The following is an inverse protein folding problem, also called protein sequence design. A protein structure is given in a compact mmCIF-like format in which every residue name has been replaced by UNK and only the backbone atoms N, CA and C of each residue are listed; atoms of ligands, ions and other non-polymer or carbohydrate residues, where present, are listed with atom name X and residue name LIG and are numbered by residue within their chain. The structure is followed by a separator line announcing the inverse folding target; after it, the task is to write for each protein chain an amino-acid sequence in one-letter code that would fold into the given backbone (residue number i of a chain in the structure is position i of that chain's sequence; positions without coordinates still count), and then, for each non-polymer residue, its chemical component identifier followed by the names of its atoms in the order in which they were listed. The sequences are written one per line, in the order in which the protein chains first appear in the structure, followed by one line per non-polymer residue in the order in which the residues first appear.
data_IF_831258517768
#
_entry.id   IF_831258517768
#
_cell.length_a   1.000
_cell.length_b   1.000
_cell.length_c   1.000
_cell.angle_alpha   90.00
_cell.angle_beta   90.00
_cell.angle_gamma   90.00
#
_symmetry.space_group_name_H-M   'P 1'
#
loop_
_entity.id
_entity.type
_entity.pdbx_description
1 polymer ?
#
# COMPACT_ATOMS: atom_id res chain seq x y z
N UNK A 1 9.98 11.36 -15.60
CA UNK A 1 9.93 10.67 -14.16
C UNK A 1 11.57 10.78 -13.87
N UNK A 2 11.82 11.67 -12.97
CA UNK A 2 13.18 11.24 -12.49
C UNK A 2 13.89 10.34 -11.86
N UNK A 3 15.21 9.87 -11.34
CA UNK A 3 15.34 9.14 -10.60
C UNK A 3 14.67 9.10 -8.98
N UNK A 4 14.78 10.20 -8.57
CA UNK A 4 14.26 10.83 -7.23
C UNK A 4 12.94 9.96 -7.00
N UNK A 5 12.08 10.14 -7.95
CA UNK A 5 10.77 10.13 -7.83
C UNK A 5 10.37 8.39 -8.10
N UNK A 6 11.20 8.07 -8.76
CA UNK A 6 11.52 6.08 -8.44
C UNK A 6 11.94 5.43 -7.22
N UNK A 7 12.82 6.02 -6.94
CA UNK A 7 13.25 5.85 -5.33
C UNK A 7 11.86 6.28 -4.63
N UNK A 8 11.53 7.05 -4.54
CA UNK A 8 10.29 7.38 -3.52
C UNK A 8 9.33 6.23 -3.67
N UNK A 9 8.57 6.24 -5.04
CA UNK A 9 7.72 4.95 -5.57
C UNK A 9 8.58 3.75 -4.74
N UNK A 10 9.59 2.98 -5.34
CA UNK A 10 9.75 2.12 -4.61
C UNK A 10 9.78 1.68 -2.99
N UNK A 11 10.14 3.02 -2.33
CA UNK A 11 9.99 2.85 -0.82
C UNK A 11 8.70 2.21 -0.53
N UNK A 12 7.83 3.53 -1.20
CA UNK A 12 5.86 3.60 -0.64
C UNK A 12 5.52 2.03 -1.50
N UNK A 13 6.03 0.94 -2.35
CA UNK A 13 5.87 0.09 -2.46
C UNK A 13 6.26 -0.94 -1.63
N UNK A 14 8.08 -0.88 -1.32
CA UNK A 14 8.24 -1.43 -0.27
C UNK A 14 7.46 -1.93 1.05
N UNK A 15 7.37 -0.28 1.14
CA UNK A 15 6.47 -0.06 3.03
C UNK A 15 5.10 -1.06 2.94
N UNK A 16 4.11 -0.89 1.63
CA UNK A 16 2.80 -1.47 1.96
C UNK A 16 2.82 -2.91 1.33
N UNK A 17 4.09 -3.78 0.55
CA UNK A 17 3.96 -4.90 -0.11
C UNK A 17 3.35 -6.25 1.02
N UNK A 18 3.97 -5.86 2.39
CA UNK A 18 3.75 -6.81 3.16
C UNK A 18 2.27 -6.85 3.70
N UNK A 19 1.70 -5.66 3.72
CA UNK A 19 -0.08 -5.55 3.96
C UNK A 19 -0.94 -5.38 2.98
N UNK A 20 -0.80 -5.75 1.78
CA UNK A 20 -1.56 -6.16 0.93
C UNK A 20 -2.17 -7.14 1.07
N UNK A 21 -3.23 -7.59 0.77
CA UNK A 21 -3.80 -8.75 0.96
C UNK A 21 -3.39 -9.81 -0.24
N UNK A 22 -3.77 -11.00 -0.33
CA UNK A 22 -3.41 -12.17 -1.37
C UNK A 22 -4.21 -12.13 -2.31
N UNK A 23 -4.05 -12.38 -4.03
CA UNK A 23 -4.73 -12.64 -4.97
C UNK A 23 -6.15 -13.83 -4.48
N UNK A 24 -5.95 -14.19 -4.32
CA UNK A 24 -7.14 -15.47 -3.25
C UNK A 24 -8.23 -14.11 -2.81
N UNK A 25 -7.56 -13.57 -1.62
CA UNK A 25 -8.77 -12.45 -0.75
C UNK A 25 -8.72 -10.96 -1.46
N UNK A 26 -8.17 -10.86 -2.48
CA UNK A 26 -8.77 -9.91 -3.29
C UNK A 26 -7.71 -9.70 -4.42
N UNK A 27 -8.78 -10.17 -5.42
CA UNK A 27 -8.22 -10.72 -6.97
C UNK A 27 -8.47 -9.13 -7.66
N UNK A 28 -7.88 -8.10 -7.42
CA UNK A 28 -8.05 -6.63 -8.00
C UNK A 28 -6.44 -6.54 -8.50
N UNK A 29 -6.00 -5.78 -9.38
CA UNK A 29 -4.80 -5.17 -9.75
C UNK A 29 -4.76 -4.07 -9.06
N UNK A 30 -4.00 -3.54 -8.28
CA UNK A 30 -3.56 -2.54 -7.10
C UNK A 30 -2.81 -1.91 -8.06
N UNK A 31 -3.34 -0.07 -8.02
CA UNK A 31 -2.14 0.95 -9.10
C UNK A 31 -2.70 1.77 -7.60
N UNK A 32 -1.50 2.33 -7.32
CA UNK A 32 -0.96 3.34 -6.03
C UNK A 32 -0.55 4.43 -6.73
N UNK A 33 -1.36 5.76 -6.84
CA UNK A 33 -0.91 6.88 -7.49
C UNK A 33 -0.91 7.94 -6.38
N UNK A 34 0.54 8.45 -6.43
CA UNK A 34 1.11 10.14 -5.18
C UNK A 34 1.02 10.69 -6.06
N UNK A 35 0.36 11.98 -5.84
CA UNK A 35 1.11 13.29 -6.42
C UNK A 35 1.19 14.85 -5.48
N UNK A 36 2.51 15.07 -5.83
CA UNK A 36 3.11 16.03 -4.38
C UNK A 36 3.13 17.58 -4.85
N UNK A 37 1.95 17.61 -4.47
CA UNK A 37 0.91 19.27 -4.85
C UNK A 37 2.24 20.15 -4.49
N UNK A 38 2.59 20.22 -3.16
CA UNK A 38 3.66 21.01 -2.42
C UNK A 38 4.34 20.47 -1.09
N UNK A 39 5.66 20.71 -1.05
CA UNK A 39 7.13 19.66 0.54
C UNK A 39 7.51 20.50 0.53
N UNK A 40 8.21 20.22 1.69
CA UNK A 40 9.09 20.98 2.35
C UNK A 40 10.17 19.69 2.56
N UNK A 41 9.75 18.69 2.22
CA UNK A 41 10.82 17.13 2.63
C UNK A 41 9.73 15.85 2.68
N UNK A 42 10.38 14.81 3.12
CA UNK A 42 9.59 13.69 3.61
C UNK A 42 8.21 13.36 2.46
N UNK A 43 8.48 13.63 1.71
CA UNK A 43 7.27 13.46 0.29
C UNK A 43 7.19 12.22 0.21
N UNK A 44 8.17 11.36 0.44
CA UNK A 44 7.62 9.75 0.07
C UNK A 44 6.95 9.12 1.58
N UNK A 45 7.36 9.96 2.73
CA UNK A 45 6.88 9.03 3.79
C UNK A 45 4.98 9.93 3.89
N UNK A 46 4.89 11.21 3.81
CA UNK A 46 3.70 11.36 3.23
C UNK A 46 3.07 10.08 2.08
N UNK A 47 3.61 10.18 1.08
CA UNK A 47 3.14 9.18 0.12
C UNK A 47 2.58 7.86 0.89
N UNK A 48 3.50 7.11 1.94
CA UNK A 48 2.79 6.13 2.38
C UNK A 48 2.03 5.99 3.45
N UNK A 49 1.33 6.94 4.31
CA UNK A 49 0.86 7.56 4.70
C UNK A 49 -0.52 7.75 3.86
N UNK A 50 -0.71 8.40 3.04
CA UNK A 50 -1.92 9.14 1.68
C UNK A 50 -2.41 7.58 1.23
N UNK A 51 -1.15 6.91 0.95
CA UNK A 51 -1.56 5.73 0.44
C UNK A 51 -1.83 4.58 1.06
N UNK A 52 -1.91 4.19 2.23
CA UNK A 52 -2.21 3.55 3.46
C UNK A 52 -3.78 3.82 3.32
N UNK A 53 -4.21 5.08 4.08
CA UNK A 53 -5.63 5.84 3.78
C UNK A 53 -6.45 5.64 3.06
N UNK A 54 -5.59 5.64 1.62
CA UNK A 54 -6.11 5.80 0.19
C UNK A 54 -7.13 4.30 0.07
N UNK A 55 -5.73 3.60 0.51
CA UNK A 55 -6.22 1.54 -0.06
C UNK A 55 -7.65 1.56 1.12
N UNK A 56 -7.24 1.83 2.45
CA UNK A 56 -8.43 1.87 2.91
C UNK A 56 -9.44 2.04 2.82
N UNK A 57 -9.82 3.46 1.70
CA UNK A 57 -11.13 4.09 1.62
C UNK A 57 -11.59 3.17 1.00
N UNK A 58 -10.66 2.56 -0.35
CA UNK A 58 -10.75 2.06 -1.62
C UNK A 58 -11.77 1.02 -1.67
N UNK A 59 -11.70 0.29 0.05
CA UNK A 59 -12.21 -1.13 0.42
C UNK A 59 -10.69 -2.37 0.44
N UNK A 60 -9.60 -2.23 0.06
CA UNK A 60 -8.62 -2.87 0.19
C UNK A 60 -8.70 -3.47 1.65
N UNK A 61 -8.55 -4.42 1.89
CA UNK A 61 -8.93 -5.22 3.25
C UNK A 61 -6.84 -5.67 3.87
N UNK A 62 -6.03 -4.34 3.83
CA UNK A 62 -5.10 -4.43 4.11
C UNK A 62 -4.73 -5.11 5.42
N UNK A 63 -3.97 -5.47 5.58
CA UNK A 63 -3.06 -6.81 6.96
C UNK A 63 -3.14 -5.46 8.22
N UNK A 64 -2.66 -5.01 7.79
CA UNK A 64 -2.61 -3.31 8.88
C UNK A 64 -1.79 -1.74 8.25
N UNK A 65 -2.47 -0.80 9.13
CA UNK A 65 -1.95 0.17 8.43
C UNK A 65 -0.75 0.37 8.66
N UNK A 66 -0.29 1.32 7.54
CA UNK A 66 1.44 1.30 7.09
C UNK A 66 1.47 3.22 7.13
N UNK A 67 2.30 3.88 8.50
CA UNK A 67 2.42 5.05 8.52
C UNK A 67 3.91 5.31 8.06
N UNK A 68 4.94 6.52 7.43
CA UNK A 68 6.29 6.53 7.21
C UNK A 68 6.67 7.84 8.31
N UNK A 69 7.73 7.90 8.36
CA UNK A 69 8.51 9.11 9.50
C UNK A 69 10.09 8.60 8.42
N UNK A 70 10.88 10.55 8.41
CA UNK A 70 12.00 10.38 8.40
C UNK A 70 12.40 10.99 9.59
N UNK A 71 13.78 10.37 9.35
CA UNK A 71 15.27 10.75 10.82
C UNK A 71 16.46 11.21 9.87
N UNK A 72 16.68 12.43 11.06
CA UNK A 72 17.97 13.27 10.39
C UNK A 72 19.02 13.14 11.80
N UNK A 73 19.95 13.39 11.34
CA UNK A 73 21.31 12.88 12.61
C UNK A 73 21.77 14.81 12.47
N UNK A 74 22.41 14.96 13.15
CA UNK A 74 23.70 16.14 13.75
C UNK A 74 24.63 15.18 14.36
N UNK A 75 25.92 15.50 14.04
CA UNK A 75 27.02 14.62 14.86
C UNK A 75 27.94 15.95 15.10
N UNK A 76 28.71 15.95 16.35
CA UNK A 76 29.58 17.03 16.45
C UNK A 76 31.08 16.27 16.23
N UNK A 77 31.99 17.51 16.46
CA UNK A 77 33.57 16.68 16.44
C UNK A 77 33.49 15.83 17.44
N UNK A 78 33.49 16.14 18.45
CA UNK A 78 33.50 15.32 20.28
C UNK A 78 32.99 14.00 19.89
N UNK A 79 32.03 13.34 18.92
CA UNK A 79 31.46 12.24 18.94
C UNK A 79 30.01 12.45 19.38
N UNK A 80 29.25 13.51 19.63
CA UNK A 80 28.34 14.11 19.88
C UNK A 80 27.25 14.03 19.08
N UNK A 81 25.82 13.45 19.72
CA UNK A 81 25.01 13.62 18.33
C UNK A 81 23.50 14.09 18.89
N UNK A 82 22.70 14.47 17.97
CA UNK A 82 21.44 14.62 17.97
C UNK A 82 20.69 13.77 16.50
N UNK A 83 19.41 13.10 17.02
CA UNK A 83 18.87 12.67 15.88
C UNK A 83 17.38 13.38 15.90
N UNK A 84 16.59 13.85 15.11
CA UNK A 84 15.17 14.86 15.15
C UNK A 84 14.84 13.70 14.09
N UNK A 85 13.03 13.81 14.15
CA UNK A 85 12.47 13.25 13.27
C UNK A 85 11.66 14.31 11.77
N UNK A 86 10.94 14.14 11.05
CA UNK A 86 10.55 15.05 10.05
C UNK A 86 11.41 15.52 9.47
N UNK A 87 12.29 15.33 8.82
CA UNK A 87 13.08 16.11 8.12
C UNK A 87 12.66 17.05 6.63
N UNK A 88 13.11 18.69 7.00
CA UNK A 88 12.87 19.61 6.48
C UNK A 88 13.78 19.60 5.16
N UNK A 89 13.47 20.66 3.88
CA UNK A 89 14.39 20.42 2.95
C UNK A 89 15.53 21.04 3.31
N UNK A 90 15.49 21.94 4.12
CA UNK A 90 16.94 22.53 4.75
C UNK A 90 17.67 21.45 5.67
N UNK A 91 17.04 20.68 6.31
CA UNK A 91 17.69 19.45 7.24
C UNK A 91 18.19 18.41 6.03
N UNK A 92 17.54 17.83 4.98
CA UNK A 92 17.78 17.15 4.11
C UNK A 92 19.16 17.30 3.60
N UNK A 93 19.65 18.79 3.19
CA UNK A 93 20.73 18.97 2.79
C UNK A 93 22.06 19.15 3.54
N UNK A 94 21.95 19.81 4.55
CA UNK A 94 22.91 20.29 5.61
C UNK A 94 22.86 18.87 6.44
N UNK A 95 21.86 18.15 6.71
CA UNK A 95 21.97 16.43 7.57
C UNK A 95 22.49 15.72 7.17
N UNK A 96 23.87 14.93 8.40
CA UNK A 96 24.25 14.02 8.30
C UNK A 96 23.93 12.44 6.98
N UNK A 97 22.61 12.38 7.64
CA UNK A 97 21.64 11.03 7.86
C UNK A 97 20.14 11.50 7.20
N UNK A 98 19.60 10.92 6.25
CA UNK A 98 18.40 10.57 5.57
C UNK A 98 17.69 9.07 5.77
N UNK A 99 17.23 8.92 7.30
CA UNK A 99 16.60 7.64 7.73
C UNK A 99 15.44 7.79 7.43
N UNK A 100 14.68 7.14 6.80
CA UNK A 100 13.59 6.70 6.21
C UNK A 100 12.66 5.36 6.54
N UNK A 101 11.90 5.22 7.27
CA UNK A 101 11.11 4.41 7.87
C UNK A 101 9.86 4.08 7.49
N UNK A 102 9.33 3.10 6.63
CA UNK A 102 7.77 2.78 6.99
C UNK A 102 7.38 1.60 7.97
N UNK A 103 6.52 1.35 8.55
CA UNK A 103 6.13 0.42 8.89
C UNK A 103 4.35 0.47 9.63
N UNK A 104 4.29 -1.08 10.35
CA UNK A 104 3.20 -0.74 11.34
C UNK A 104 3.84 -0.60 12.89
N UNK A 105 2.51 -0.53 13.40
CA UNK A 105 3.05 -0.81 15.17
C UNK A 105 3.64 -2.46 15.69
N UNK A 106 3.12 -3.03 14.74
CA UNK A 106 4.28 -4.41 14.91
C UNK A 106 5.78 -4.29 14.83
N UNK A 107 5.78 -3.43 13.22
CA UNK A 107 6.88 -3.84 12.93
C UNK A 107 7.24 -2.76 11.76
N UNK A 108 8.65 -2.81 11.61
CA UNK A 108 9.21 -1.99 10.48
C UNK A 108 8.66 -2.88 9.15
N UNK A 109 8.34 -2.11 7.18
CA UNK A 109 8.10 -2.65 6.78
C UNK A 109 9.09 -2.26 5.44
N UNK A 110 9.61 -1.32 5.40
CA UNK A 110 10.78 -0.53 4.71
C UNK A 110 11.80 0.32 5.32
N UNK A 111 12.94 0.42 4.55
CA UNK A 111 13.89 1.12 5.07
C UNK A 111 14.49 1.73 4.41
N UNK A 112 15.07 3.14 3.87
CA UNK A 112 15.82 3.75 2.97
C UNK A 112 16.53 4.50 4.31
N UNK A 113 17.91 4.50 3.63
CA UNK A 113 18.64 5.71 4.40
C UNK A 113 20.08 5.96 3.43
N UNK A 114 20.36 7.21 3.30
CA UNK A 114 21.12 7.68 2.87
C UNK A 114 22.29 8.40 3.53
N UNK A 115 23.18 8.34 3.70
CA UNK A 115 24.12 8.41 4.34
C UNK A 115 25.53 9.93 3.75
N UNK A 116 25.74 10.89 4.84
CA UNK A 116 26.84 11.69 4.00
C UNK A 116 28.19 11.75 5.14
N UNK A 117 27.98 10.74 5.86
CA UNK A 117 29.37 10.90 6.55
C UNK A 117 29.78 9.07 6.46
N UNK A 118 31.24 8.84 7.27
CA UNK A 118 31.68 8.02 7.04
C UNK A 118 31.27 6.07 7.79
N UNK A 119 29.73 6.44 8.06
CA UNK A 119 29.00 5.62 8.71
C UNK A 119 28.52 6.19 10.04
N UNK A 120 27.62 4.72 10.96
CA UNK A 120 27.11 5.47 11.60
C UNK A 120 27.29 4.39 13.38
N UNK A 121 26.96 4.69 14.08
CA UNK A 121 27.26 3.81 15.30
C UNK A 121 25.79 3.22 15.70
N UNK A 122 26.22 2.25 16.27
CA UNK A 122 25.02 1.29 17.12
C UNK A 122 24.05 2.14 17.68
N UNK A 123 24.96 2.69 18.19
CA UNK A 123 23.78 3.64 19.17
C UNK A 123 22.74 4.27 18.49
N UNK A 124 23.78 5.37 17.41
CA UNK A 124 22.44 5.93 16.43
C UNK A 124 22.15 5.81 15.71
N UNK A 125 21.77 4.59 15.37
CA UNK A 125 20.40 3.64 14.90
C UNK A 125 20.09 2.87 15.32
N UNK A 126 20.28 2.44 16.77
CA UNK A 126 18.88 2.19 17.66
C UNK A 126 18.33 3.23 18.19
N UNK A 127 19.17 4.89 18.53
CA UNK A 127 18.18 5.56 18.94
C UNK A 127 17.59 6.15 17.58
N UNK A 128 18.08 6.24 16.24
CA UNK A 128 17.36 6.51 15.40
C UNK A 128 15.90 5.60 14.90
N UNK A 129 16.18 4.39 15.44
CA UNK A 129 15.07 3.01 15.53
C UNK A 129 13.67 3.37 16.18
N UNK A 130 13.84 3.97 17.89
CA UNK A 130 13.13 4.57 18.43
C UNK A 130 12.58 5.34 18.51
N UNK A 131 13.20 6.48 18.52
CA UNK A 131 12.31 7.77 17.58
C UNK A 131 11.38 7.58 16.75
N UNK A 132 11.78 6.77 15.67
CA UNK A 132 10.68 6.68 14.25
C UNK A 132 9.79 5.71 14.74
N UNK A 133 10.02 4.63 15.68
CA UNK A 133 8.95 4.11 16.04
C UNK A 133 7.97 4.64 17.04
N UNK A 134 7.89 5.15 17.53
CA UNK A 134 7.59 6.54 18.69
C UNK A 134 6.59 7.24 17.76
N UNK A 135 7.29 8.10 16.38
CA UNK A 135 6.69 8.74 16.01
C UNK A 135 5.73 8.43 14.84
N UNK A 136 6.28 7.20 14.42
CA UNK A 136 5.11 6.45 13.89
C UNK A 136 4.06 5.96 14.23
N UNK A 137 4.28 4.95 15.27
CA UNK A 137 2.96 4.80 16.46
C UNK A 137 2.34 6.30 16.55
N UNK A 138 2.25 7.38 16.85
CA UNK A 138 2.07 8.48 17.01
C UNK A 138 1.18 9.37 15.79
N UNK A 139 1.73 9.43 14.51
CA UNK A 139 0.94 9.59 13.38
C UNK A 139 -0.44 8.67 13.12
N UNK A 140 -0.03 7.13 13.03
CA UNK A 140 -0.88 6.17 13.35
C UNK A 140 -2.02 6.62 14.53
N UNK A 141 -1.97 6.61 15.44
CA UNK A 141 -2.93 6.42 16.59
C UNK A 141 -3.76 8.11 16.77
N UNK A 142 -3.29 8.96 16.38
CA UNK A 142 -3.30 10.80 16.65
C UNK A 142 -4.24 11.20 14.98
N UNK A 143 -4.01 10.15 13.61
CA UNK A 143 -3.78 11.33 12.63
C UNK A 143 -4.42 10.43 11.97
N UNK A 144 -3.66 9.14 11.66
CA UNK A 144 -4.48 8.11 10.67
C UNK A 144 -5.44 7.16 11.17
N UNK A 145 -5.53 6.49 12.29
CA UNK A 145 -6.66 5.80 12.80
C UNK A 145 -7.89 6.84 13.24
N UNK A 146 -7.77 7.98 13.98
CA UNK A 146 -8.93 8.66 13.77
C UNK A 146 -9.54 9.10 12.65
N UNK A 147 -9.13 9.21 11.39
CA UNK A 147 -9.05 9.07 9.97
C UNK A 147 -10.40 8.20 9.19
N UNK A 148 -9.07 6.81 9.56
CA UNK A 148 -10.33 5.94 9.23
C UNK A 148 -10.06 4.59 9.51
N UNK A 149 -10.40 3.92 10.76
CA UNK A 149 -10.01 2.89 12.05
C UNK A 149 -9.76 1.66 11.06
N UNK A 150 -10.64 1.54 9.97
CA UNK A 150 -10.39 0.09 9.08
C UNK A 150 -10.56 0.35 8.06
N UNK A 151 -10.29 -1.13 6.65
CA UNK A 151 -10.82 -0.54 5.50
C UNK A 151 -11.82 -0.68 5.66
N UNK A 152 -12.56 0.07 4.34
CA UNK A 152 -14.47 0.23 4.33
C UNK A 152 -14.70 -1.29 3.78
N UNK A 153 -15.40 -2.16 4.35
CA UNK A 153 -16.49 -3.42 4.50
C UNK A 153 -16.48 -3.79 2.69
N UNK A 154 -16.62 -3.07 1.77
CA UNK A 154 -16.63 -3.11 0.38
C UNK A 154 -15.62 -2.19 -0.41
N UNK A 155 -15.51 -2.51 -1.73
CA UNK A 155 -14.91 -1.57 -2.69
C UNK A 155 -15.39 -0.70 -2.93
N UNK A 156 -15.27 0.62 -3.63
CA UNK A 156 -15.65 1.74 -3.58
C UNK A 156 -16.80 1.08 -4.80
N UNK A 157 -18.03 1.82 -4.84
CA UNK A 157 -18.82 1.97 -5.77
C UNK A 157 -18.83 2.16 -7.39
N UNK A 158 -17.06 3.19 -7.59
CA UNK A 158 -16.66 3.25 -8.80
C UNK A 158 -15.63 1.94 -9.37
N UNK A 159 -15.50 1.12 -8.34
CA UNK A 159 -14.83 -0.05 -8.50
C UNK A 159 -15.29 -1.25 -9.11
N UNK A 160 -14.88 -1.98 -10.34
CA UNK A 160 -15.55 -3.52 -10.82
C UNK A 160 -15.56 -4.23 -9.93
N UNK A 161 -17.00 -4.74 -10.34
CA UNK A 161 -17.15 -5.93 -8.73
C UNK A 161 -17.05 -7.21 -9.70
N UNK A 162 -15.85 -7.69 -8.49
CA UNK A 162 -15.80 -9.02 -9.19
C UNK A 162 -16.17 -10.17 -8.05
N UNK A 163 -16.44 -11.48 -8.42
CA UNK A 163 -17.07 -12.35 -8.01
C UNK A 163 -15.93 -13.67 -8.20
N UNK A 164 -15.53 -14.47 -7.67
CA UNK A 164 -15.11 -15.26 -7.67
C UNK A 164 -15.93 -17.00 -7.15
N UNK A 165 -16.13 -18.05 -7.53
CA UNK A 165 -17.62 -18.68 -7.32
C UNK A 165 -16.78 -20.32 -7.77
N UNK A 166 -16.40 -21.30 -6.92
CA UNK A 166 -16.21 -22.63 -7.28
C UNK A 166 -17.21 -23.59 -7.67
N UNK A 167 -17.61 -24.35 -8.92
CA UNK A 167 -18.44 -25.35 -9.19
C UNK A 167 -17.42 -26.58 -9.55
N UNK A 168 -18.28 -27.55 -9.54
CA UNK A 168 -17.72 -28.96 -9.62
C UNK A 168 -17.20 -28.71 -11.16
N UNK A 169 -16.17 -29.66 -11.42
CA UNK A 169 -15.22 -29.69 -13.07
C UNK A 169 -16.36 -30.02 -13.67
N UNK A 170 -17.00 -31.61 -13.27
CA UNK A 170 -17.94 -32.14 -14.30
C UNK A 170 -19.25 -31.30 -14.62
N UNK A 171 -19.14 -30.09 -13.84
CA UNK A 171 -20.55 -28.92 -14.49
C UNK A 171 -19.72 -28.02 -15.48
N UNK A 172 -18.59 -27.63 -15.29
CA UNK A 172 -18.33 -26.78 -16.34
C UNK A 172 -19.10 -26.32 -17.57
N UNK A 173 -19.02 -27.68 -18.34
CA UNK A 173 -19.90 -28.14 -19.55
C UNK A 173 -21.07 -27.28 -19.69
N UNK A 174 -22.26 -27.55 -18.55
CA UNK A 174 -23.74 -26.91 -18.26
C UNK A 174 -23.35 -25.50 -18.05
N UNK A 175 -22.52 -25.39 -17.94
CA UNK A 175 -22.54 -23.93 -17.63
C UNK A 175 -21.91 -22.92 -19.15
N UNK A 176 -21.42 -23.58 -19.52
CA UNK A 176 -20.52 -23.46 -20.68
C UNK A 176 -21.40 -23.31 -22.49
N UNK A 177 -22.33 -24.21 -21.93
CA UNK A 177 -23.54 -24.85 -22.91
C UNK A 177 -22.63 -25.16 -24.32
N UNK A 178 -24.16 -25.97 -25.18
CA UNK A 178 -23.37 -26.41 -26.53
C UNK A 178 -23.29 -25.50 -27.22
N UNK A 179 -21.87 -25.43 -27.58
CA UNK A 179 -21.25 -24.38 -28.98
C UNK A 179 -21.02 -22.70 -27.63
N UNK A 180 -21.07 -23.18 -26.02
CA UNK A 180 -20.84 -21.66 -25.77
C UNK A 180 -22.45 -20.69 -25.26
N UNK A 181 -23.39 -21.30 -25.95
CA UNK A 181 -24.82 -20.90 -25.97
C UNK A 181 -25.39 -20.81 -24.54
N UNK A 182 -24.62 -21.17 -23.25
CA UNK A 182 -25.72 -20.68 -22.55
C UNK A 182 -24.29 -19.66 -21.70
N UNK A 183 -23.02 -19.50 -21.87
CA UNK A 183 -22.49 -18.25 -21.38
C UNK A 183 -22.79 -17.23 -22.19
N UNK A 184 -22.43 -17.69 -23.36
CA UNK A 184 -22.88 -16.39 -24.48
C UNK A 184 -24.49 -15.57 -24.09
N UNK A 185 -24.96 -16.38 -23.42
CA UNK A 185 -26.38 -15.69 -23.50
C UNK A 185 -26.49 -15.02 -21.78
N UNK A 186 -25.52 -15.30 -20.68
CA UNK A 186 -25.67 -14.52 -19.88
C UNK A 186 -24.74 -13.47 -20.07
N UNK A 187 -23.77 -13.68 -20.45
CA UNK A 187 -22.73 -12.02 -20.68
C UNK A 187 -23.98 -11.49 -21.59
N UNK A 188 -24.53 -11.99 -22.65
CA UNK A 188 -25.15 -10.46 -23.60
C UNK A 188 -26.39 -10.15 -22.69
N UNK A 189 -27.18 -11.10 -21.80
CA UNK A 189 -28.29 -10.50 -20.74
C UNK A 189 -27.54 -9.20 -20.04
N UNK A 190 -26.32 -9.53 -18.96
CA UNK A 190 -25.88 -9.26 -18.00
C UNK A 190 -24.97 -8.16 -18.32
N UNK A 191 -24.03 -7.94 -19.23
CA UNK A 191 -23.40 -7.44 -19.34
C UNK A 191 -21.68 -7.66 -18.80
N UNK A 192 -21.98 -9.02 -18.06
CA UNK A 192 -20.54 -9.48 -17.10
C UNK A 192 -19.77 -9.90 -18.25
N UNK A 193 -18.58 -9.95 -17.57
CA UNK A 193 -17.56 -10.58 -18.30
C UNK A 193 -17.34 -11.78 -17.30
N UNK A 194 -17.19 -13.23 -17.64
CA UNK A 194 -17.26 -14.48 -17.41
C UNK A 194 -15.66 -15.45 -17.93
N UNK A 195 -14.81 -15.91 -16.67
CA UNK A 195 -14.05 -16.64 -17.31
C UNK A 195 -14.00 -17.85 -16.90
N UNK A 196 -13.87 -18.79 -17.17
CA UNK A 196 -13.75 -20.42 -16.56
C UNK A 196 -12.74 -21.23 -16.45
N UNK A 197 -12.54 -21.71 -15.04
CA UNK A 197 -10.66 -21.97 -15.51
C UNK A 197 -10.99 -23.79 -15.38
N UNK A 198 -10.34 -24.81 -15.83
CA UNK A 198 -10.52 -25.72 -15.68
C UNK A 198 -10.92 -26.55 -14.76
N UNK A 199 -10.64 -26.25 -13.48
CA UNK A 199 -10.98 -26.53 -11.93
C UNK A 199 -11.86 -26.32 -11.73
N UNK A 200 -12.77 -25.68 -12.28
CA UNK A 200 -13.81 -25.22 -12.09
C UNK A 200 -14.06 -23.95 -11.16
N UNK A 201 -13.13 -23.18 -11.15
CA UNK A 201 -13.24 -21.79 -10.40
C UNK A 201 -13.79 -20.94 -11.92
N UNK A 202 -14.65 -20.09 -11.78
CA UNK A 202 -15.51 -19.40 -12.41
C UNK A 202 -15.34 -17.38 -11.49
N UNK A 203 -14.32 -16.70 -12.40
CA UNK A 203 -14.55 -15.60 -12.48
C UNK A 203 -15.40 -14.92 -12.78
N UNK A 204 -16.24 -13.67 -12.55
CA UNK A 204 -17.33 -12.97 -12.85
C UNK A 204 -16.87 -11.64 -12.80
N UNK A 205 -16.53 -10.50 -13.81
CA UNK A 205 -16.54 -9.41 -13.69
C UNK A 205 -17.31 -8.45 -14.23
N UNK A 206 -17.93 -7.34 -14.02
CA UNK A 206 -18.69 -6.21 -14.43
C UNK A 206 -18.10 -4.69 -13.71
N UNK A 207 -18.87 -3.79 -14.56
CA UNK A 207 -18.35 -2.34 -13.95
C UNK A 207 -19.21 -2.13 -13.15
N UNK A 208 -20.50 -2.73 -13.84
CA UNK A 208 -21.74 -2.74 -12.87
C UNK A 208 -21.91 -3.39 -11.51
N UNK A 209 -22.75 -3.46 -10.36
CA UNK A 209 -22.25 -4.11 -9.40
C UNK A 209 -23.67 -5.09 -9.47
N UNK A 210 -24.55 -4.37 -9.88
CA UNK A 210 -25.91 -5.33 -10.33
C UNK A 210 -25.77 -6.01 -11.12
N UNK A 211 -25.34 -6.37 -12.44
CA UNK A 211 -24.89 -6.94 -13.39
C UNK A 211 -23.63 -8.00 -12.72
N UNK A 212 -23.18 -8.12 -12.03
CA UNK A 212 -22.33 -9.39 -10.96
C UNK A 212 -23.75 -9.98 -10.33
N UNK A 213 -24.80 -9.52 -9.69
CA UNK A 213 -25.74 -10.14 -9.07
C UNK A 213 -26.15 -10.81 -9.82
N UNK A 214 -26.85 -10.66 -11.10
CA UNK A 214 -28.01 -10.99 -12.07
C UNK A 214 -27.54 -12.39 -12.62
#
# INVERSE_FOLDING_TARGET
TGRREYGHGALVEKALQSVIPSVEDFPYAIRVVSEVLSSNGSTSQGSICGSTLALMDAGVPIKAPVAGISCGLIQDDDGSFTTFIDIQGVEDFHGEMDFKVGGTKKGITAIQMDLKNDGLTMEIIKNALDITYDARCEILDQIMLPCISKPRPEVSKWAPKMITMKIDPDNIRDVIGKGGSVIQKIVADTGAKIDIDDDGTIHIASADAASCDA
#
